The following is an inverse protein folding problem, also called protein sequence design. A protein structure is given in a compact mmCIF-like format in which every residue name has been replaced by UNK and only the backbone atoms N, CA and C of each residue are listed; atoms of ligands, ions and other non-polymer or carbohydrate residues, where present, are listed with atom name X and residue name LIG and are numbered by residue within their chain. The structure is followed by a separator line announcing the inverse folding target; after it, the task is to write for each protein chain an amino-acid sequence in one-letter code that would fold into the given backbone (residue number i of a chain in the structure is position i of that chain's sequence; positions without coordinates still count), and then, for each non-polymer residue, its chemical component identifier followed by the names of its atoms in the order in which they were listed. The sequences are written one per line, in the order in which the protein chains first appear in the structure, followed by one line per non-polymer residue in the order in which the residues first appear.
data_IF_550445765934
#
_entry.id   IF_550445765934
#
_cell.length_a   1.000
_cell.length_b   1.000
_cell.length_c   1.000
_cell.angle_alpha   90.00
_cell.angle_beta   90.00
_cell.angle_gamma   90.00
#
_symmetry.space_group_name_H-M   'P 1'
#
loop_
_entity.id
_entity.type
_entity.pdbx_description
1 polymer ?
#
# COMPACT_ATOMS: atom_id res chain seq x y z
N UNK A 1 4.85 3.92 6.43
CA UNK A 1 4.80 2.23 5.66
C UNK A 1 4.79 2.05 4.35
N UNK A 2 3.89 3.13 3.49
CA UNK A 2 3.88 2.78 2.31
C UNK A 2 5.02 3.29 1.55
N UNK A 3 5.68 4.19 1.83
CA UNK A 3 6.76 5.15 1.68
C UNK A 3 8.27 4.32 1.53
N UNK A 4 8.55 3.90 2.53
CA UNK A 4 9.17 2.79 3.18
C UNK A 4 9.51 1.70 1.93
N UNK A 5 7.95 1.02 1.88
CA UNK A 5 7.86 0.10 0.82
C UNK A 5 8.40 0.56 -0.49
N UNK A 6 7.76 1.88 -0.98
CA UNK A 6 8.11 2.43 -2.48
C UNK A 6 9.67 2.74 -2.24
N UNK A 7 10.31 2.92 -1.72
CA UNK A 7 11.63 3.19 -1.12
C UNK A 7 12.71 2.05 -1.74
N UNK A 8 12.18 1.17 -1.04
CA UNK A 8 12.44 -0.15 -1.34
C UNK A 8 12.00 -1.15 -2.80
N UNK A 9 11.69 -0.64 -3.41
CA UNK A 9 11.23 -1.14 -4.74
C UNK A 9 12.08 -0.01 -5.60
N UNK A 10 12.20 1.08 -5.35
CA UNK A 10 13.01 2.14 -6.14
C UNK A 10 14.65 1.51 -6.28
N UNK A 11 14.52 1.15 -4.51
CA UNK A 11 16.22 0.81 -4.49
C UNK A 11 16.79 -0.64 -5.38
N UNK A 12 15.69 -1.54 -5.32
CA UNK A 12 15.79 -2.82 -6.39
C UNK A 12 15.86 -2.44 -7.84
N UNK A 13 14.51 -1.69 -8.13
CA UNK A 13 14.85 -1.35 -9.55
C UNK A 13 16.17 -0.66 -9.85
N UNK A 14 16.69 0.36 -8.88
CA UNK A 14 18.09 0.85 -9.27
C UNK A 14 19.19 -0.09 -9.35
N UNK A 15 18.71 -0.91 -8.27
CA UNK A 15 20.36 -2.42 -8.03
C UNK A 15 20.05 -3.13 -9.60
N UNK A 16 19.24 -3.20 -10.13
CA UNK A 16 18.39 -4.08 -11.42
C UNK A 16 19.24 -3.57 -12.72
N UNK A 17 19.82 -2.14 -12.31
CA UNK A 17 20.14 -1.06 -13.63
C UNK A 17 18.83 -0.26 -14.34
N UNK A 18 17.48 -0.78 -13.83
CA UNK A 18 16.71 -0.01 -14.79
C UNK A 18 16.17 1.53 -14.29
N UNK A 19 16.80 2.21 -13.16
CA UNK A 19 16.62 3.70 -13.10
C UNK A 19 18.22 4.16 -12.82
N UNK A 20 19.11 4.23 -14.34
CA UNK A 20 20.35 4.39 -13.83
C UNK A 20 20.97 5.87 -14.32
N UNK A 21 19.77 6.22 -14.58
CA UNK A 21 20.04 8.04 -15.15
C UNK A 21 19.20 9.33 -14.25
N UNK A 22 18.82 8.71 -13.02
CA UNK A 22 17.93 9.52 -11.66
C UNK A 22 18.86 9.54 -10.67
N UNK A 23 18.97 11.07 -10.42
CA UNK A 23 19.39 11.70 -9.09
C UNK A 23 18.47 11.15 -7.96
N UNK A 24 19.16 11.50 -6.88
CA UNK A 24 18.49 11.40 -5.45
C UNK A 24 17.26 12.18 -5.47
N UNK A 25 17.04 13.26 -6.25
CA UNK A 25 15.89 13.56 -5.65
C UNK A 25 14.57 13.50 -6.99
N UNK A 26 14.99 13.06 -8.05
CA UNK A 26 14.20 12.04 -8.61
C UNK A 26 13.59 10.80 -8.15
N UNK A 27 14.57 10.03 -7.56
CA UNK A 27 14.52 8.83 -7.54
C UNK A 27 13.49 9.19 -6.13
N UNK A 28 13.52 10.08 -5.04
CA UNK A 28 12.49 10.30 -3.79
C UNK A 28 11.53 10.78 -4.41
N UNK A 29 11.12 11.47 -5.47
CA UNK A 29 9.73 11.86 -5.86
C UNK A 29 9.21 10.66 -6.72
N UNK A 30 9.68 9.42 -7.38
CA UNK A 30 9.04 8.42 -7.36
C UNK A 30 9.16 7.45 -6.64
N UNK A 31 9.50 7.33 -5.56
CA UNK A 31 9.07 6.71 -4.36
C UNK A 31 7.74 7.57 -3.83
N UNK A 32 7.66 8.41 -4.04
CA UNK A 32 6.46 9.33 -3.36
C UNK A 32 5.36 9.31 -4.38
N UNK A 33 5.45 8.85 -5.48
CA UNK A 33 4.59 8.90 -6.36
C UNK A 33 4.32 7.08 -6.17
N UNK A 34 4.96 6.62 -6.36
CA UNK A 34 4.54 4.69 -5.54
C UNK A 34 4.12 4.45 -4.48
N UNK A 35 4.45 5.10 -3.32
CA UNK A 35 3.85 5.44 -2.55
C UNK A 35 2.06 5.76 -2.77
N UNK A 36 2.22 6.63 -3.09
CA UNK A 36 0.63 7.09 -3.23
C UNK A 36 -0.41 6.49 -3.66
N UNK A 37 0.38 5.70 -4.93
CA UNK A 37 -0.47 4.74 -5.57
C UNK A 37 -0.60 3.69 -4.85
N UNK A 38 0.35 2.92 -4.06
CA UNK A 38 0.27 1.71 -3.96
C UNK A 38 -1.13 2.12 -2.40
N UNK A 39 -1.13 3.48 -1.90
CA UNK A 39 -2.14 3.57 -0.61
C UNK A 39 -3.39 3.68 -1.27
N UNK A 40 -3.57 4.14 -2.46
CA UNK A 40 -4.73 3.89 -3.35
C UNK A 40 -5.33 2.45 -3.66
N UNK A 41 -4.88 1.85 -4.09
CA UNK A 41 -4.71 0.47 -4.29
C UNK A 41 -5.25 -0.56 -2.91
N UNK A 42 -4.68 0.06 -2.26
CA UNK A 42 -4.60 -0.59 -1.09
C UNK A 42 -5.72 -0.18 0.15
N UNK A 43 -6.47 1.16 -0.10
CA UNK A 43 -7.44 1.70 0.18
C UNK A 43 -8.55 0.92 -0.12
N UNK A 44 -8.65 0.22 -1.75
CA UNK A 44 -9.52 0.23 -2.54
C UNK A 44 -9.88 -1.65 -2.06
N UNK A 45 -8.80 -1.89 -2.13
CA UNK A 45 -8.79 -3.77 -1.31
C UNK A 45 -9.44 -3.73 -0.15
N UNK A 46 -9.02 -2.60 0.82
CA UNK A 46 -9.62 -3.12 2.17
C UNK A 46 -11.04 -2.76 2.14
N UNK A 47 -11.81 -1.69 1.22
CA UNK A 47 -12.75 -1.26 1.41
C UNK A 47 -13.81 -2.22 1.01
N UNK A 48 -12.97 -3.02 -0.40
CA UNK A 48 -13.89 -4.33 -1.14
C UNK A 48 -14.31 -5.06 0.35
N UNK A 49 -13.19 -5.82 0.90
CA UNK A 49 -12.88 -6.90 2.06
C UNK A 49 -14.18 -6.48 2.90
N UNK A 50 -13.98 -5.01 3.83
CA UNK A 50 -15.27 -5.05 4.31
C UNK A 50 -16.66 -4.45 4.03
N UNK A 51 -16.85 -4.65 2.87
CA UNK A 51 -17.91 -4.42 1.83
C UNK A 51 -18.59 -6.31 2.42
N UNK A 52 -17.26 -7.01 1.89
CA UNK A 52 -17.43 -8.44 1.54
C UNK A 52 -18.25 -9.20 3.13
N UNK A 53 -17.36 -8.34 4.54
CA UNK A 53 -17.49 -8.74 5.94
C UNK A 53 -18.85 -7.97 6.42
N UNK A 54 -19.16 -7.06 5.50
CA UNK A 54 -20.51 -6.00 6.34
C UNK A 54 -20.21 -5.34 7.00
N UNK A 55 -19.13 -4.44 6.61
CA UNK A 55 -18.65 -3.68 8.29
C UNK A 55 -18.07 -2.29 6.96
N UNK A 56 -18.70 -2.44 6.35
CA UNK A 56 -18.18 -0.76 5.47
C UNK A 56 -18.56 0.54 5.65
N UNK A 57 -19.69 0.66 6.66
CA UNK A 57 -19.97 1.63 7.74
C UNK A 57 -19.19 1.57 8.76
N UNK A 58 -19.17 0.92 9.24
CA UNK A 58 -18.05 0.60 10.67
C UNK A 58 -16.64 1.18 10.30
N UNK A 59 -15.76 0.46 9.15
CA UNK A 59 -14.89 1.30 8.29
C UNK A 59 -14.42 2.65 8.07
N UNK A 60 -15.42 3.34 7.47
CA UNK A 60 -15.69 4.88 7.05
C UNK A 60 -15.54 5.57 8.45
N UNK A 61 -16.62 5.55 9.38
CA UNK A 61 -16.27 5.62 10.48
C UNK A 61 -15.00 5.61 11.39
N UNK A 62 -14.51 4.28 11.21
CA UNK A 62 -12.70 4.43 11.70
C UNK A 62 -11.63 5.45 10.94
N UNK A 63 -11.85 5.54 9.90
CA UNK A 63 -11.12 6.64 8.75
C UNK A 63 -11.66 7.89 9.24
N UNK A 64 -12.76 8.27 9.63
CA UNK A 64 -12.63 9.85 10.15
C UNK A 64 -12.65 9.82 11.83
N UNK A 65 -11.72 9.11 12.81
CA UNK A 65 -11.83 9.36 14.26
C UNK A 65 -10.62 8.92 14.39
N UNK A 66 -9.55 7.99 14.05
CA UNK A 66 -8.60 7.37 14.65
C UNK A 66 -7.69 7.04 13.72
N UNK A 67 -6.43 7.28 12.76
CA UNK A 67 -5.66 6.29 12.00
C UNK A 67 -4.84 5.46 12.64
N UNK A 68 -4.32 5.83 14.04
CA UNK A 68 -3.62 5.31 14.76
C UNK A 68 -3.88 3.45 15.29
N UNK A 69 -5.73 3.78 15.49
CA UNK A 69 -6.49 1.88 15.88
C UNK A 69 -6.64 1.67 14.37
N UNK A 70 -6.28 1.76 13.31
CA UNK A 70 -6.92 1.13 11.88
C UNK A 70 -5.95 0.06 12.06
N UNK A 71 -4.81 0.10 11.89
CA UNK A 71 -4.28 -1.29 11.95
C UNK A 71 -4.55 -2.59 12.94
N UNK A 72 -4.85 -2.18 13.99
CA UNK A 72 -5.41 -2.98 14.82
C UNK A 72 -7.19 -3.39 14.80
N UNK A 73 -7.31 -2.44 14.45
CA UNK A 73 -9.16 -2.63 13.37
C UNK A 73 -9.24 -3.72 12.13
N UNK A 74 -8.15 -3.62 11.45
CA UNK A 74 -7.94 -4.07 10.25
C UNK A 74 -7.51 -5.82 10.82
N UNK A 75 -6.59 -5.68 11.65
CA UNK A 75 -6.03 -7.27 12.27
C UNK A 75 -7.26 -8.03 12.98
N UNK A 76 -8.24 -7.18 13.59
CA UNK A 76 -9.13 -8.10 14.04
C UNK A 76 -10.27 -8.31 13.16
N UNK A 77 -10.35 -7.73 11.97
CA UNK A 77 -11.83 -7.59 11.28
C UNK A 77 -11.48 -8.51 10.23
N UNK A 78 -10.27 -8.09 9.45
CA UNK A 78 -10.19 -9.18 8.28
C UNK A 78 -9.24 -10.56 8.24
N UNK A 79 -9.96 -11.60 8.45
CA UNK A 79 -8.99 -12.80 8.58
C UNK A 79 -8.15 -12.91 8.04
N UNK A 80 -6.94 -13.49 8.60
CA UNK A 80 -5.42 -13.16 8.12
C UNK A 80 -5.19 -11.86 7.35
N UNK A 81 -5.70 -11.22 8.17
CA UNK A 81 -5.22 -9.60 7.96
C UNK A 81 -3.47 -9.96 7.09
N UNK A 82 -2.44 -10.13 8.08
CA UNK A 82 -0.78 -10.04 7.58
C UNK A 82 -0.75 -10.69 5.93
N UNK A 83 -1.63 -12.08 5.86
CA UNK A 83 -1.76 -12.20 4.49
C UNK A 83 -1.93 -11.75 3.36
N UNK A 84 -3.45 -11.19 3.72
CA UNK A 84 -4.27 -10.11 2.84
C UNK A 84 -3.19 -9.14 2.81
N UNK A 85 -2.52 -8.98 3.39
CA UNK A 85 -2.20 -7.00 3.01
C UNK A 85 -0.96 -7.87 2.20
N UNK A 86 -0.02 -8.57 2.66
CA UNK A 86 1.20 -9.06 1.40
C UNK A 86 0.31 -9.06 0.23
N UNK A 87 -0.63 -9.88 -0.13
CA UNK A 87 -0.80 -9.96 -1.43
C UNK A 87 -1.71 -9.16 -2.02
N UNK A 88 -1.66 -8.28 -1.13
CA UNK A 88 -2.45 -6.84 -2.01
C UNK A 88 -0.92 -5.98 -2.30
N UNK A 89 -0.26 -5.76 -1.38
CA UNK A 89 1.34 -4.79 -1.88
C UNK A 89 1.40 -5.70 -3.07
N UNK A 90 1.60 -6.96 -3.18
CA UNK A 90 2.63 -7.76 -3.93
C UNK A 90 1.65 -7.50 -5.05
N UNK A 91 0.24 -7.20 -5.40
CA UNK A 91 -0.68 -7.20 -6.62
C UNK A 91 -0.38 -5.54 -7.05
N UNK A 92 -0.06 -5.20 -6.31
CA UNK A 92 -0.48 -3.13 -6.14
C UNK A 92 1.61 -3.35 -6.79
N UNK A 93 2.54 -3.98 -6.39
CA UNK A 93 3.77 -3.92 -6.92
C UNK A 93 3.80 -4.55 -8.40
N UNK A 94 2.93 -5.41 -9.00
CA UNK A 94 2.81 -5.54 -10.13
C UNK A 94 2.56 -4.83 -10.88
N UNK A 95 1.21 -4.16 -10.69
CA UNK A 95 0.59 -2.64 -10.95
C UNK A 95 1.51 -1.67 -11.54
N UNK A 96 1.73 -1.45 -10.29
CA UNK A 96 2.82 0.35 -10.24
C UNK A 96 3.90 -0.24 -11.00
N UNK A 97 4.77 -0.95 -11.04
CA UNK A 97 6.22 -1.42 -11.71
C UNK A 97 6.10 -2.15 -13.08
N UNK A 98 5.07 -2.28 -13.39
CA UNK A 98 4.22 -3.12 -14.55
C UNK A 98 4.91 -4.06 -15.30
N UNK A 99 5.03 -4.67 -13.90
CA UNK A 99 5.80 -6.88 -13.53
C UNK A 99 4.75 -7.30 -13.79
#
# INVERSE_FOLDING_TARGET
MYLETARRWVAELQASGKLTDLDSDALEKLAQEYAGRLEEIYLEEVVRQMEKCGKAEEFERMLLYDGQYMNKYLNQTIPAYPAFRLEVFSKARKIILGE
#
